data_IF_368351797430
#
_entry.id   IF_368351797430
#
_cell.length_a   1.000
_cell.length_b   1.000
_cell.length_c   1.000
_cell.angle_alpha   90.00
_cell.angle_beta   90.00
_cell.angle_gamma   90.00
#
_symmetry.space_group_name_H-M   'P 1'
#
loop_
_entity.id
_entity.type
_entity.pdbx_description
1 polymer ?
#
# COMPACT_ATOMS: atom_id res chain seq x y z
N UNK A 1 -7.48 -4.99 -3.50
CA UNK A 1 -6.78 -5.36 -2.40
C UNK A 1 -5.55 -6.36 -2.62
N UNK A 2 -6.20 -6.76 -3.49
CA UNK A 2 -4.97 -8.22 -3.67
C UNK A 2 -3.48 -7.37 -4.44
N UNK A 3 -3.51 -6.32 -5.37
CA UNK A 3 -2.61 -5.67 -5.70
C UNK A 3 -1.92 -4.74 -4.35
N UNK A 4 -1.76 -4.84 -3.54
CA UNK A 4 -1.45 -4.16 -2.19
C UNK A 4 -1.01 -5.27 -1.72
N UNK A 5 -1.50 -6.26 -1.25
CA UNK A 5 -1.24 -7.54 -0.60
C UNK A 5 0.47 -8.23 -1.17
N UNK A 6 0.04 -8.23 -2.59
CA UNK A 6 1.22 -8.59 -3.11
C UNK A 6 2.51 -7.75 -2.78
N UNK A 7 2.22 -6.85 -2.79
CA UNK A 7 3.45 -5.16 -2.72
C UNK A 7 3.51 -5.47 -0.83
N UNK A 8 2.59 -5.88 0.27
CA UNK A 8 3.33 -6.22 1.17
C UNK A 8 3.66 -7.58 1.33
N UNK A 9 3.89 -8.55 0.54
CA UNK A 9 4.42 -10.06 0.30
C UNK A 9 5.60 -9.55 0.61
N UNK A 10 5.73 -8.52 -0.90
CA UNK A 10 7.39 -8.32 -1.82
C UNK A 10 8.10 -7.73 -0.60
N UNK A 11 7.48 -6.65 -0.20
CA UNK A 11 8.45 -5.67 0.37
C UNK A 11 8.41 -6.36 2.32
N UNK A 12 7.79 -7.31 2.71
CA UNK A 12 7.62 -7.23 4.21
C UNK A 12 8.86 -7.91 5.01
N UNK A 13 9.68 -8.45 4.47
CA UNK A 13 10.90 -8.21 5.17
C UNK A 13 11.87 -6.95 5.38
N UNK A 14 11.63 -5.95 4.04
CA UNK A 14 12.49 -4.77 3.72
C UNK A 14 12.06 -3.41 4.50
N UNK A 15 11.17 -3.73 3.97
CA UNK A 15 10.26 -2.04 4.14
C UNK A 15 9.13 -1.90 5.34
N UNK A 16 8.25 -3.13 5.64
CA UNK A 16 7.24 -3.70 6.84
C UNK A 16 7.56 -4.66 8.17
N UNK A 17 9.27 -4.53 8.55
CA UNK A 17 9.69 -5.37 9.77
C UNK A 17 9.22 -5.68 10.94
N UNK A 18 8.19 -3.84 11.01
CA UNK A 18 7.72 -3.50 12.31
C UNK A 18 6.50 -4.01 12.72
N UNK A 19 5.81 -4.27 11.16
CA UNK A 19 4.57 -4.92 11.26
C UNK A 19 4.31 -6.46 11.59
N UNK A 20 3.04 -6.74 12.24
CA UNK A 20 2.76 -8.06 12.47
C UNK A 20 3.32 -8.69 11.20
N UNK A 21 3.57 -10.12 11.44
CA UNK A 21 3.95 -10.83 9.93
C UNK A 21 2.62 -11.37 9.65
N UNK A 22 1.36 -11.38 10.15
CA UNK A 22 0.40 -11.87 9.43
C UNK A 22 -0.59 -10.45 8.99
N UNK A 23 0.04 -9.35 9.07
CA UNK A 23 -0.82 -8.22 8.84
C UNK A 23 -0.75 -8.48 6.86
N UNK A 24 -2.45 -7.77 7.43
CA UNK A 24 -2.46 -7.47 5.77
C UNK A 24 -3.94 -5.96 5.61
N UNK A 25 -3.77 -5.41 5.16
CA UNK A 25 -4.78 -4.73 5.46
C UNK A 25 -6.53 -4.43 4.05
N UNK A 26 -7.12 -4.08 5.30
CA UNK A 26 -7.95 -4.46 5.20
C UNK A 26 -9.41 -3.16 4.63
N UNK A 27 -8.42 -2.47 5.05
CA UNK A 27 -9.59 -1.23 4.34
C UNK A 27 -8.75 0.01 3.39
N UNK A 28 -8.99 0.63 2.83
CA UNK A 28 -8.77 1.55 1.73
C UNK A 28 -7.31 2.82 2.61
N UNK A 29 -7.62 3.40 3.64
CA UNK A 29 -6.99 4.09 4.56
C UNK A 29 -5.96 2.81 5.00
N UNK A 30 -5.76 1.88 5.54
CA UNK A 30 -4.93 0.65 6.07
C UNK A 30 -3.95 0.61 4.76
N UNK A 31 -4.44 0.11 3.21
CA UNK A 31 -3.82 0.42 2.40
C UNK A 31 -2.98 1.18 2.12
N UNK A 32 -3.24 2.21 2.14
CA UNK A 32 -2.99 3.72 1.82
C UNK A 32 -1.55 3.89 3.01
N UNK A 33 -1.69 3.54 4.15
CA UNK A 33 -0.34 3.75 5.15
C UNK A 33 0.17 2.34 5.29
N UNK A 34 0.17 1.47 4.61
CA UNK A 34 0.83 0.15 4.12
C UNK A 34 2.12 0.80 3.00
N UNK A 35 1.20 1.57 1.91
CA UNK A 35 1.95 1.86 0.67
C UNK A 35 3.20 3.21 1.20
N UNK A 36 2.60 3.82 2.04
CA UNK A 36 3.71 4.93 2.84
C UNK A 36 4.37 4.68 2.88
N UNK A 37 4.79 3.47 3.98
CA UNK A 37 5.62 2.49 4.53
C UNK A 37 6.90 2.04 3.32
N UNK A 38 6.07 1.53 2.42
CA UNK A 38 6.89 1.10 1.62
C UNK A 38 7.46 2.05 0.70
N UNK A 39 6.99 3.16 0.85
CA UNK A 39 7.56 4.71 0.04
C UNK A 39 8.73 5.04 1.26
N UNK A 40 8.35 5.23 2.33
CA UNK A 40 9.28 5.49 3.17
C UNK A 40 10.84 4.62 3.25
N UNK A 41 11.20 3.63 3.42
CA UNK A 41 11.60 2.86 3.94
C UNK A 41 12.29 1.77 2.90
N UNK A 42 11.87 1.85 1.56
CA UNK A 42 11.61 1.21 0.66
C UNK A 42 12.80 1.56 -0.79
N UNK A 43 13.78 1.20 -1.66
CA UNK A 43 14.52 1.79 -2.66
C UNK A 43 13.54 2.68 -3.45
N UNK A 44 14.27 3.39 -4.63
CA UNK A 44 13.76 3.73 -5.58
C UNK A 44 12.51 3.02 -6.35
N UNK A 45 12.64 1.47 -6.53
CA UNK A 45 11.72 1.16 -7.03
C UNK A 45 10.55 0.60 -6.30
N UNK A 46 10.86 0.43 -4.98
CA UNK A 46 9.71 -0.04 -3.85
C UNK A 46 8.69 1.46 -4.05
N UNK A 47 9.40 2.41 -3.62
CA UNK A 47 8.50 4.05 -3.81
C UNK A 47 8.05 4.16 -5.25
N UNK A 48 8.28 3.69 -6.62
CA UNK A 48 7.45 4.33 -7.65
C UNK A 48 6.71 2.79 -7.75
N UNK A 49 7.08 1.98 -7.29
CA UNK A 49 5.61 0.35 -7.26
C UNK A 49 4.10 1.01 -6.39
N UNK A 50 5.10 1.69 -5.13
CA UNK A 50 3.39 1.76 -3.87
C UNK A 50 3.24 3.70 -3.97
N UNK A 51 3.78 4.31 -4.55
CA UNK A 51 3.14 5.54 -5.11
C UNK A 51 2.41 5.66 -6.61
N UNK A 52 2.79 4.31 -7.22
CA UNK A 52 1.45 4.45 -8.33
C UNK A 52 0.39 3.43 -7.82
N UNK A 53 0.21 2.87 -6.81
CA UNK A 53 -1.00 2.07 -6.56
C UNK A 53 -1.75 3.45 -5.30
N UNK A 54 -0.56 3.84 -4.95
CA UNK A 54 -1.36 4.89 -3.39
C UNK A 54 -1.99 5.61 -4.33
N UNK A 55 -1.45 6.03 -5.50
CA UNK A 55 -2.08 7.34 -6.53
C UNK A 55 -3.65 6.86 -7.13
N UNK A 56 -3.49 5.26 -7.48
CA UNK A 56 -4.94 4.61 -8.05
C UNK A 56 -5.42 4.36 -7.08
N UNK A 57 -5.04 4.21 -5.89
CA UNK A 57 -6.70 4.10 -4.88
C UNK A 57 -7.42 5.21 -4.62
N UNK A 58 -6.49 6.15 -4.06
CA UNK A 58 -6.88 7.96 -4.17
C UNK A 58 -7.62 8.17 -4.92
N UNK A 59 -7.33 8.01 -6.35
CA UNK A 59 -8.53 8.37 -7.26
C UNK A 59 -10.28 7.67 -7.38
N UNK A 60 -9.59 6.50 -6.74
CA UNK A 60 -11.04 5.09 -7.21
C UNK A 60 -11.66 5.51 -5.48
N UNK A 61 -11.41 6.02 -4.94
CA UNK A 61 -11.78 6.13 -3.71
C UNK A 61 -12.26 7.55 -3.19
N UNK A 62 -12.47 8.37 -3.76
CA UNK A 62 -13.35 9.51 -3.94
C UNK A 62 -14.28 9.41 -4.73
N UNK A 63 -14.76 8.03 -4.84
CA UNK A 63 -15.90 8.29 -5.72
C UNK A 63 -17.55 7.96 -4.60
N UNK A 64 -18.04 9.26 -4.13
CA UNK A 64 -19.31 9.17 -3.65
C UNK A 64 -19.94 8.70 -5.13
N UNK A 65 -20.91 7.99 -5.92
CA UNK A 65 -22.25 7.68 -6.63
C UNK A 65 -23.12 9.16 -6.78
N UNK A 66 -22.72 10.07 -8.06
CA UNK A 66 -23.14 10.95 -8.05
C UNK A 66 -24.42 10.06 -8.44
N UNK A 67 -25.69 10.12 -7.76
CA UNK A 67 -27.14 10.01 -8.26
C UNK A 67 -27.68 10.96 -8.35
#
# INVERSE_FOLDING_TARGET
MDRVNALVDEYRTRCLWFLREDYYPQTTTDALRVLEYIERHGDVKAFQKAATLRQWLLQNSSAPSAA
#
